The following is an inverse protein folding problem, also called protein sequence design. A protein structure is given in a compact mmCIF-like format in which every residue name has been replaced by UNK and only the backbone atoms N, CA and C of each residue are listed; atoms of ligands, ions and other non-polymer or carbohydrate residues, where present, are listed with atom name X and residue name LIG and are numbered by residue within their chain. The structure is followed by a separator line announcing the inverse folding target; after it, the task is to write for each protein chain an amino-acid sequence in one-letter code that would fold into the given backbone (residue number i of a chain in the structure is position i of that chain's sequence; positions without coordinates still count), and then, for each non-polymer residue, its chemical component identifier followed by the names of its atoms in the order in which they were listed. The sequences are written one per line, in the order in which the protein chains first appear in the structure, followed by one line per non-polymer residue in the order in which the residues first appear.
data_IF_266234832886
#
_entry.id   IF_266234832886
#
_cell.length_a   1.000
_cell.length_b   1.000
_cell.length_c   1.000
_cell.angle_alpha   90.00
_cell.angle_beta   90.00
_cell.angle_gamma   90.00
#
_symmetry.space_group_name_H-M   'P 1'
#
loop_
_entity.id
_entity.type
_entity.pdbx_description
1 polymer ?
#
# COMPACT_ATOMS: atom_id res chain seq x y z
N UNK A 1 -14.45 15.15 7.05
CA UNK A 1 -14.07 13.64 7.75
C UNK A 1 -13.16 12.62 6.56
N UNK A 2 -14.11 12.29 5.63
CA UNK A 2 -13.05 11.92 4.31
C UNK A 2 -12.25 12.00 4.16
N UNK A 3 -11.38 13.16 3.97
CA UNK A 3 -10.61 13.96 3.36
C UNK A 3 -9.45 13.41 4.08
N UNK A 4 -9.58 13.04 5.16
CA UNK A 4 -8.56 12.68 6.21
C UNK A 4 -8.08 10.95 5.92
N UNK A 5 -9.56 10.49 5.92
CA UNK A 5 -9.36 9.02 5.65
C UNK A 5 -8.45 8.74 4.00
N UNK A 6 -8.97 9.64 3.09
CA UNK A 6 -8.50 9.52 1.68
C UNK A 6 -7.17 9.87 1.44
N UNK A 7 -6.17 10.89 2.54
CA UNK A 7 -4.87 11.48 2.77
C UNK A 7 -3.97 10.12 3.17
N UNK A 8 -5.13 9.40 4.37
CA UNK A 8 -4.13 8.45 4.72
C UNK A 8 -3.77 7.43 3.88
N UNK A 9 -4.94 7.00 3.16
CA UNK A 9 -5.04 6.02 1.93
C UNK A 9 -3.75 6.47 1.11
N UNK A 10 -4.06 7.45 0.54
CA UNK A 10 -2.89 7.86 -0.06
C UNK A 10 -1.61 7.66 0.13
N UNK A 11 -1.06 8.16 1.57
CA UNK A 11 -0.36 8.08 2.39
C UNK A 11 0.06 6.73 2.74
N UNK A 12 -0.24 5.48 2.54
CA UNK A 12 0.11 4.39 2.34
C UNK A 12 0.34 3.49 1.05
N UNK A 13 -0.31 4.39 0.58
CA UNK A 13 0.09 4.09 -1.04
C UNK A 13 1.38 4.42 -1.44
N UNK A 14 1.79 5.71 -0.90
CA UNK A 14 2.99 6.29 -1.29
C UNK A 14 3.87 6.00 0.13
N UNK A 15 3.75 5.43 0.83
CA UNK A 15 4.52 4.34 1.60
C UNK A 15 5.15 2.60 1.05
N UNK A 16 3.96 2.50 0.00
CA UNK A 16 4.53 1.56 -0.58
C UNK A 16 5.46 1.57 -1.86
N UNK A 17 5.09 2.64 -2.18
CA UNK A 17 6.32 3.32 -3.16
C UNK A 17 7.47 3.77 -2.92
N UNK A 18 7.68 4.15 -2.29
CA UNK A 18 8.89 4.84 -1.24
C UNK A 18 9.23 3.93 -0.79
N UNK A 19 8.63 3.61 0.27
CA UNK A 19 9.37 2.45 1.63
C UNK A 19 9.99 1.53 0.35
N UNK A 20 9.82 1.29 -0.37
CA UNK A 20 10.69 -0.21 -1.08
C UNK A 20 11.92 0.41 -1.55
N UNK A 21 11.94 1.82 -2.04
CA UNK A 21 13.07 2.73 -2.82
C UNK A 21 13.93 2.84 -0.88
N UNK A 22 12.87 3.40 0.33
CA UNK A 22 14.04 3.11 1.44
C UNK A 22 14.49 1.64 1.84
N UNK A 23 13.79 1.00 1.73
CA UNK A 23 14.21 -0.13 2.79
C UNK A 23 15.44 -1.17 1.67
N UNK A 24 15.53 -0.73 0.16
CA UNK A 24 16.84 -0.84 -0.41
C UNK A 24 17.84 -0.14 0.07
N UNK A 25 18.23 1.13 0.32
CA UNK A 25 18.97 2.24 0.26
C UNK A 25 19.57 1.95 2.22
N UNK A 26 18.52 1.84 2.95
CA UNK A 26 18.94 1.46 4.37
C UNK A 26 19.66 0.46 4.81
N UNK A 27 18.58 -0.79 4.11
CA UNK A 27 19.02 -1.96 4.14
C UNK A 27 18.53 -2.30 5.60
N UNK A 28 17.57 -1.63 6.29
CA UNK A 28 17.21 -1.84 7.86
C UNK A 28 16.29 -3.07 7.80
N UNK A 29 16.82 -4.58 8.47
CA UNK A 29 15.64 -5.22 8.56
C UNK A 29 14.41 -5.11 9.17
N UNK A 30 14.39 -4.80 10.43
CA UNK A 30 13.24 -4.38 10.44
C UNK A 30 12.18 -3.80 9.28
N UNK A 31 12.87 -2.80 9.18
CA UNK A 31 12.18 -1.77 7.95
C UNK A 31 11.42 -2.76 6.76
N UNK A 32 12.34 -3.21 6.33
CA UNK A 32 12.39 -4.41 5.11
C UNK A 32 11.14 -5.38 5.38
N UNK A 33 11.55 -6.28 6.54
CA UNK A 33 10.07 -6.83 7.01
C UNK A 33 8.58 -6.43 7.04
N UNK A 34 8.79 -5.22 7.98
CA UNK A 34 7.40 -4.66 7.87
C UNK A 34 6.64 -4.32 6.77
N UNK A 35 7.63 -3.63 5.93
CA UNK A 35 7.36 -3.13 4.55
C UNK A 35 6.36 -4.33 3.74
N UNK A 36 7.54 -5.47 3.63
CA UNK A 36 7.24 -6.36 2.96
C UNK A 36 5.24 -7.16 3.16
N UNK A 37 5.92 -7.43 4.53
CA UNK A 37 4.93 -7.92 5.66
C UNK A 37 3.52 -7.05 5.14
N UNK A 38 3.31 -5.63 5.43
CA UNK A 38 1.97 -5.07 5.24
C UNK A 38 1.69 -5.11 3.65
N UNK A 39 2.99 -5.28 2.80
CA UNK A 39 2.36 -5.23 0.87
C UNK A 39 2.16 -6.59 0.92
N UNK A 40 2.53 -7.76 1.89
CA UNK A 40 2.10 -9.06 1.59
C UNK A 40 -0.03 -9.24 2.27
N UNK A 41 -0.53 -8.60 3.10
CA UNK A 41 -1.29 -8.45 3.04
C UNK A 41 -2.49 -8.10 2.49
N UNK A 42 -1.63 -6.66 2.31
CA UNK A 42 -2.79 -5.81 1.43
C UNK A 42 -2.76 -6.48 -0.14
N UNK A 43 -1.81 -7.09 -1.18
CA UNK A 43 -2.15 -7.69 -1.95
C UNK A 43 -2.56 -9.41 -1.74
N UNK A 44 -2.58 -9.73 -0.53
CA UNK A 44 -3.76 -11.25 -0.26
C UNK A 44 -5.07 -10.90 -0.62
N UNK A 45 -5.30 -9.49 0.70
CA UNK A 45 -6.73 -8.85 0.75
C UNK A 45 -7.61 -8.33 -1.19
N UNK A 46 -6.63 -7.64 -1.74
CA UNK A 46 -6.80 -7.83 -3.40
C UNK A 46 -7.34 -8.80 -4.28
N UNK A 47 -6.27 -10.00 -3.66
CA UNK A 47 -6.72 -11.46 -4.25
C UNK A 47 -7.78 -11.99 -4.17
N UNK A 48 -8.31 -11.51 -2.91
CA UNK A 48 -9.45 -12.08 -2.16
C UNK A 48 -10.74 -11.16 -2.33
N UNK A 49 -10.30 -9.92 -3.26
CA UNK A 49 -11.33 -9.33 -3.74
C UNK A 49 -11.69 -8.78 -2.01
N UNK A 50 -11.16 -8.55 -1.04
CA UNK A 50 -11.68 -7.93 0.41
C UNK A 50 -11.26 -6.26 0.28
N UNK A 51 -12.06 -5.51 0.29
CA UNK A 51 -11.54 -4.17 0.26
C UNK A 51 -11.06 -3.86 1.63
N UNK A 52 -9.86 -2.92 1.25
CA UNK A 52 -9.00 -2.56 2.54
C UNK A 52 -10.05 -1.96 3.36
N UNK A 53 -9.67 -1.91 4.74
CA UNK A 53 -10.47 -1.67 5.63
C UNK A 53 -10.57 -0.40 5.91
N UNK A 54 -9.23 0.53 5.53
CA UNK A 54 -9.40 2.24 4.92
C UNK A 54 -10.71 2.32 3.82
N UNK A 55 -11.26 1.49 2.85
CA UNK A 55 -12.02 1.61 1.58
C UNK A 55 -13.32 1.23 2.29
N UNK A 56 -13.53 0.62 3.59
CA UNK A 56 -15.18 0.37 4.08
C UNK A 56 -15.11 1.32 5.19
N UNK A 57 -14.38 2.27 5.66
CA UNK A 57 -14.11 3.32 6.27
C UNK A 57 -14.46 4.81 5.57
N UNK A 58 -13.79 4.49 4.03
CA UNK A 58 -14.52 5.79 3.33
C UNK A 58 -15.73 5.55 3.02
N UNK A 59 -16.02 4.44 2.53
CA UNK A 59 -17.94 4.10 2.46
C UNK A 59 -18.68 4.42 3.51
N UNK A 60 -18.42 4.11 4.71
CA UNK A 60 -19.42 4.82 6.20
C UNK A 60 -19.53 6.04 6.38
N UNK A 61 -18.21 6.73 5.97
CA UNK A 61 -18.21 8.08 6.04
C UNK A 61 -18.78 8.95 4.71
N UNK A 62 -18.53 8.79 4.02
CA UNK A 62 -19.20 9.37 2.68
C UNK A 62 -20.74 9.07 2.66
N UNK A 63 -21.60 8.08 3.09
CA UNK A 63 -22.84 7.93 3.19
C UNK A 63 -23.47 9.41 3.71
N UNK A 64 -22.37 10.01 4.71
CA UNK A 64 -22.98 10.84 5.62
C UNK A 64 -22.56 11.83 5.60
N UNK A 65 -22.34 12.19 4.31
CA UNK A 65 -22.03 13.64 3.45
C UNK A 65 -21.85 14.00 2.11
N UNK A 66 -23.04 14.16 1.93
CA UNK A 66 -23.79 14.26 0.46
C UNK A 66 -22.82 15.00 -0.15
N UNK A 67 -22.12 16.09 -0.09
CA UNK A 67 -21.26 17.28 0.02
C UNK A 67 -19.77 17.34 -0.42
N UNK A 68 -18.84 15.70 -0.83
CA UNK A 68 -17.17 15.67 -1.22
C UNK A 68 -16.95 16.93 -1.76
N UNK A 69 -15.87 17.46 -0.89
CA UNK A 69 -14.84 18.40 -0.99
C UNK A 69 -14.37 18.73 -2.43
N UNK A 70 -13.94 19.79 -3.11
CA UNK A 70 -13.11 19.36 -4.83
C UNK A 70 -11.86 18.82 -4.52
N UNK A 71 -11.23 18.51 -2.91
CA UNK A 71 -9.85 17.74 -2.67
C UNK A 71 -10.12 16.17 -2.68
N UNK A 72 -11.37 16.17 -2.22
CA UNK A 72 -11.68 14.61 -1.63
C UNK A 72 -12.27 13.40 -2.89
N UNK A 73 -13.03 14.82 -3.84
CA UNK A 73 -12.81 14.23 -5.34
C UNK A 73 -11.74 13.75 -6.00
N UNK A 74 -11.03 14.49 -6.13
CA UNK A 74 -9.45 14.17 -6.98
C UNK A 74 -8.77 13.25 -6.15
N UNK A 75 -8.52 13.19 -5.05
CA UNK A 75 -7.99 12.04 -3.92
C UNK A 75 -8.80 10.88 -4.33
N UNK A 76 -9.89 10.50 -4.59
CA UNK A 76 -11.07 9.90 -5.03
C UNK A 76 -10.50 9.08 -6.18
N UNK A 77 -10.48 9.64 -7.00
CA UNK A 77 -10.15 9.84 -8.19
C UNK A 77 -8.73 8.69 -8.43
N UNK A 78 -7.89 9.30 -7.58
CA UNK A 78 -6.32 8.84 -7.39
C UNK A 78 -5.86 7.63 -6.67
N UNK A 79 -6.72 7.51 -5.40
CA UNK A 79 -6.79 6.49 -4.68
C UNK A 79 -7.31 5.00 -5.62
N UNK A 80 -8.45 5.19 -6.40
CA UNK A 80 -9.20 3.98 -6.62
C UNK A 80 -8.69 3.91 -7.65
N UNK A 81 -7.89 4.71 -8.77
CA UNK A 81 -7.40 4.58 -9.83
C UNK A 81 -8.29 4.47 -10.95
N UNK A 82 -9.27 5.14 -10.76
CA UNK A 82 -10.31 5.30 -11.64
C UNK A 82 -10.29 4.95 -13.17
N UNK A 83 -9.43 5.40 -13.30
CA UNK A 83 -8.91 5.49 -15.04
C UNK A 83 -8.21 4.12 -15.29
N UNK A 84 -8.07 2.69 -14.20
CA UNK A 84 -7.63 1.88 -14.54
C UNK A 84 -8.58 0.68 -14.52
N UNK A 85 -8.63 -0.30 -14.63
CA UNK A 85 -9.78 -1.14 -14.47
C UNK A 85 -9.19 -2.26 -13.13
N UNK A 86 -9.85 -2.54 -12.12
CA UNK A 86 -9.58 -3.42 -11.02
C UNK A 86 -8.23 -4.46 -11.47
N UNK A 87 -8.50 -5.47 -12.54
CA UNK A 87 -7.59 -5.93 -13.10
C UNK A 87 -6.09 -5.96 -13.25
N UNK A 88 -6.69 -4.86 -13.85
CA UNK A 88 -4.80 -3.77 -14.09
C UNK A 88 -4.29 -3.43 -12.81
N UNK A 89 -4.83 -2.82 -11.81
CA UNK A 89 -4.30 -2.38 -10.57
C UNK A 89 -3.98 -3.66 -9.83
N UNK A 90 -4.52 -4.70 -9.67
CA UNK A 90 -3.79 -6.26 -8.86
C UNK A 90 -2.70 -6.81 -9.61
N UNK A 91 -3.03 -6.41 -10.76
CA UNK A 91 -1.62 -7.05 -11.36
C UNK A 91 -0.36 -6.32 -11.45
N UNK A 92 -0.91 -5.04 -11.26
CA UNK A 92 0.35 -3.88 -10.87
C UNK A 92 1.18 -4.40 -10.09
N UNK A 93 -0.17 -4.64 -8.61
CA UNK A 93 0.35 -4.63 -6.65
C UNK A 93 1.36 -6.29 -7.15
N UNK A 94 0.59 -6.90 -7.86
CA UNK A 94 1.41 -8.82 -7.55
C UNK A 94 2.58 -8.76 -8.10
N UNK A 95 2.68 -7.76 -9.41
CA UNK A 95 4.00 -7.37 -9.91
C UNK A 95 4.80 -6.84 -9.01
N UNK A 96 4.13 -5.67 -8.58
CA UNK A 96 5.30 -4.96 -7.49
C UNK A 96 6.05 -5.79 -5.78
N UNK A 97 4.59 -6.30 -5.67
CA UNK A 97 4.76 -7.46 -4.57
C UNK A 97 6.03 -8.24 -4.78
N UNK A 98 5.84 -9.37 -5.95
CA UNK A 98 6.87 -10.05 -6.53
C UNK A 98 8.50 -9.26 -6.53
N UNK A 99 7.85 -8.17 -7.04
CA UNK A 99 9.71 -7.21 -7.47
C UNK A 99 10.63 -7.04 -6.07
N UNK A 100 9.24 -6.93 -4.32
CA UNK A 100 9.82 -6.55 -3.12
C UNK A 100 10.35 -7.88 -2.86
N UNK A 101 10.07 -8.76 -2.74
CA UNK A 101 10.30 -10.15 -2.52
C UNK A 101 11.17 -10.82 -2.73
N UNK A 102 11.35 -10.36 -4.38
CA UNK A 102 12.84 -10.88 -4.96
C UNK A 102 14.52 -10.31 -4.77
N UNK A 103 13.45 -8.57 -4.43
CA UNK A 103 14.37 -7.67 -4.07
C UNK A 103 15.45 -8.67 -2.01
N UNK A 104 14.97 -9.24 -1.39
CA UNK A 104 15.50 -9.97 -0.15
C UNK A 104 16.66 -11.20 -0.86
N UNK A 105 16.85 -11.94 -2.09
CA UNK A 105 17.05 -12.78 -2.61
C UNK A 105 18.23 -11.95 -3.03
N UNK A 106 18.25 -10.82 -3.65
CA UNK A 106 19.35 -9.70 -4.38
C UNK A 106 19.99 -9.25 -3.43
N UNK A 107 19.70 -8.54 -1.76
CA UNK A 107 19.91 -8.26 -1.25
C UNK A 107 19.78 -8.72 0.09
N UNK A 108 20.61 -10.03 0.94
CA UNK A 108 20.58 -10.49 1.64
C UNK A 108 20.53 -9.72 2.66
N UNK A 109 19.73 -9.80 3.71
CA UNK A 109 19.57 -8.41 5.20
C UNK A 109 20.99 -9.19 5.65
N UNK A 110 21.17 -7.82 6.45
CA UNK A 110 22.23 -7.83 7.53
C UNK A 110 21.97 -8.20 8.52
N UNK A 111 22.49 -9.88 8.63
CA UNK A 111 22.53 -10.61 9.63
C UNK A 111 23.07 -10.35 10.89
N UNK A 112 21.73 -10.19 11.97
CA UNK A 112 23.08 -9.83 12.97
C UNK A 112 23.47 -11.25 13.74
N UNK A 113 24.69 -11.25 13.51
CA UNK A 113 25.59 -12.25 13.51
C UNK A 113 25.97 -12.00 15.31
N UNK A 114 25.13 -12.41 15.83
CA UNK A 114 25.23 -13.14 17.11
C UNK A 114 26.44 -13.85 17.31
N UNK A 115 27.28 -12.83 17.96
CA UNK A 115 28.69 -13.90 18.70
C UNK A 115 28.48 -15.06 19.48
N UNK A 116 28.90 -16.41 18.94
CA UNK A 116 28.68 -17.36 20.08
C UNK A 116 28.85 -17.19 21.12
#
# INVERSE_FOLDING_TARGET
MEELVLGLHLLIVLFFIFGFAAGLYYNHTGFRYFHAGTLALVTLLMIFGIPCPLTTLEEFLGETDYGGSFIAAWLRRLVYLEWFKAEDVLAADVAFAFLVFSSFLWLPLRGNKKNK
#
